data_IF_474613664795
#
_entry.id   IF_474613664795
#
_cell.length_a   1.000
_cell.length_b   1.000
_cell.length_c   1.000
_cell.angle_alpha   90.00
_cell.angle_beta   90.00
_cell.angle_gamma   90.00
#
_symmetry.space_group_name_H-M   'P 1'
#
loop_
_entity.id
_entity.type
_entity.pdbx_description
1 polymer ?
#
# COMPACT_ATOMS: atom_id res chain seq x y z
N UNK A 1 -17.32 -36.89 20.06
CA UNK A 1 -16.22 -36.34 20.29
C UNK A 1 -15.18 -35.88 19.19
N UNK A 2 -14.69 -36.71 18.13
CA UNK A 2 -14.10 -35.46 16.89
C UNK A 2 -14.85 -35.14 16.08
N UNK A 3 -16.39 -34.74 16.33
CA UNK A 3 -16.82 -33.94 15.35
C UNK A 3 -16.97 -32.17 16.34
N UNK A 4 -16.55 -32.41 17.36
CA UNK A 4 -16.44 -31.01 18.54
C UNK A 4 -15.23 -30.47 17.96
N UNK A 5 -14.32 -31.46 18.04
CA UNK A 5 -12.66 -31.13 17.96
C UNK A 5 -12.92 -30.06 16.65
N UNK A 6 -13.14 -30.32 15.44
CA UNK A 6 -13.40 -30.07 14.18
C UNK A 6 -14.25 -28.67 14.43
N UNK A 7 -15.41 -28.90 14.80
CA UNK A 7 -15.91 -27.57 14.95
C UNK A 7 -15.06 -26.50 15.59
N UNK A 8 -14.63 -26.73 16.53
CA UNK A 8 -13.87 -25.48 17.63
C UNK A 8 -12.56 -24.75 16.85
N UNK A 9 -11.58 -26.32 15.98
CA UNK A 9 -10.77 -25.83 15.61
C UNK A 9 -11.11 -25.05 14.05
N UNK A 10 -12.12 -25.24 13.64
CA UNK A 10 -12.80 -24.12 12.43
C UNK A 10 -13.23 -22.57 13.01
N UNK A 11 -13.97 -22.69 14.34
CA UNK A 11 -13.96 -21.62 14.85
C UNK A 11 -12.88 -20.79 15.05
N UNK A 12 -11.85 -21.46 15.84
CA UNK A 12 -10.37 -20.58 16.32
C UNK A 12 -9.60 -19.96 15.03
N UNK A 13 -9.75 -20.96 13.80
CA UNK A 13 -8.59 -20.51 12.51
C UNK A 13 -9.90 -19.17 11.90
N UNK A 14 -11.20 -19.14 11.73
CA UNK A 14 -11.71 -18.17 11.30
C UNK A 14 -11.74 -17.31 12.37
N UNK A 15 -11.59 -16.99 13.99
CA UNK A 15 -11.61 -15.91 14.45
C UNK A 15 -10.11 -15.70 14.34
N UNK A 16 -8.64 -16.22 14.19
CA UNK A 16 -7.87 -15.57 13.67
C UNK A 16 -7.44 -15.02 12.44
N UNK A 17 -8.20 -15.80 11.44
CA UNK A 17 -8.31 -14.94 10.33
C UNK A 17 -9.08 -13.23 10.09
N UNK A 18 -9.56 -12.95 11.17
CA UNK A 18 -10.35 -11.67 11.66
C UNK A 18 -9.72 -11.01 12.25
N UNK A 19 -8.88 -11.42 13.19
CA UNK A 19 -8.20 -10.44 13.77
C UNK A 19 -6.75 -9.97 13.05
N UNK A 20 -6.55 -10.77 11.92
CA UNK A 20 -5.31 -10.50 10.93
C UNK A 20 -6.12 -8.90 10.14
N UNK A 21 -7.33 -9.34 9.47
CA UNK A 21 -8.03 -7.77 9.05
C UNK A 21 -7.77 -7.04 9.83
N UNK A 22 -7.47 -6.60 10.66
CA UNK A 22 -8.02 -5.29 11.85
C UNK A 22 -6.70 -4.66 12.06
N UNK A 23 -6.09 -4.60 11.80
CA UNK A 23 -4.54 -4.40 11.80
C UNK A 23 -3.91 -3.11 11.32
N UNK A 24 -4.69 -2.58 10.24
CA UNK A 24 -4.56 -1.58 9.14
C UNK A 24 -5.12 -0.11 9.31
N UNK A 25 -5.43 0.38 10.81
CA UNK A 25 -6.11 1.19 11.25
C UNK A 25 -4.89 1.83 11.32
N UNK A 26 -4.48 3.01 10.26
CA UNK A 26 -3.27 3.99 10.12
C UNK A 26 -3.90 5.43 10.02
N UNK A 27 -4.14 5.73 11.52
CA UNK A 27 -4.94 7.06 11.83
C UNK A 27 -3.82 7.82 11.38
N UNK A 28 -3.19 8.75 10.60
CA UNK A 28 -2.34 9.70 10.19
C UNK A 28 -3.28 11.25 10.64
N UNK A 29 -3.09 12.08 11.55
CA UNK A 29 -3.52 13.09 11.78
C UNK A 29 -2.15 13.92 11.29
N UNK A 30 -2.28 14.75 10.54
CA UNK A 30 -0.89 15.02 9.79
C UNK A 30 -1.15 17.14 10.48
N UNK A 31 -0.45 17.31 11.56
CA UNK A 31 -0.60 18.46 11.70
C UNK A 31 0.07 19.79 10.23
N UNK A 32 -0.08 20.72 9.80
CA UNK A 32 0.50 21.02 8.04
C UNK A 32 1.53 22.14 9.03
N UNK A 33 2.52 21.85 8.99
CA UNK A 33 3.38 22.80 8.68
C UNK A 33 4.09 23.06 7.31
N UNK A 34 3.97 24.22 6.63
CA UNK A 34 4.73 23.94 5.21
C UNK A 34 6.00 23.38 4.66
N UNK A 35 6.12 22.25 4.54
CA UNK A 35 7.31 21.85 3.72
C UNK A 35 7.00 21.91 2.54
N UNK A 36 8.35 22.58 2.00
CA UNK A 36 9.50 22.73 0.77
C UNK A 36 9.15 20.91 0.21
N UNK A 37 8.23 21.12 -0.54
CA UNK A 37 7.67 19.94 -1.20
C UNK A 37 9.07 19.86 -2.50
N UNK A 38 9.99 18.99 -1.81
CA UNK A 38 10.90 18.40 -2.72
C UNK A 38 9.97 17.09 -3.48
N UNK A 39 9.55 17.46 -4.79
CA UNK A 39 8.65 16.60 -5.21
C UNK A 39 9.29 15.37 -6.28
N UNK A 40 10.49 14.90 -5.67
CA UNK A 40 10.90 13.55 -4.99
C UNK A 40 10.46 12.58 -4.03
N UNK A 41 8.74 11.86 -3.92
CA UNK A 41 8.67 10.86 -2.84
C UNK A 41 8.27 10.17 -3.59
N UNK A 42 8.33 8.92 -3.87
CA UNK A 42 8.09 7.88 -3.65
C UNK A 42 8.90 6.69 -4.31
N UNK A 43 9.11 5.54 -3.53
CA UNK A 43 10.16 3.93 -3.56
C UNK A 43 9.49 2.82 -4.36
N UNK A 44 10.58 2.54 -4.80
CA UNK A 44 10.57 0.76 -5.44
C UNK A 44 11.81 0.80 -5.97
N UNK A 45 13.29 1.01 -5.57
CA UNK A 45 14.61 1.06 -5.65
C UNK A 45 14.92 -0.04 -6.71
N UNK A 46 14.66 -0.99 -7.03
CA UNK A 46 15.39 -2.62 -7.56
C UNK A 46 13.82 -2.75 -8.65
N UNK A 47 13.06 -2.57 -8.45
CA UNK A 47 12.36 -3.22 -9.90
C UNK A 47 11.03 -2.13 -9.94
N UNK A 48 11.32 -1.22 -10.77
CA UNK A 48 10.09 -0.23 -11.01
C UNK A 48 9.60 -1.00 -12.68
N UNK A 49 8.64 -0.68 -12.93
CA UNK A 49 8.15 -0.92 -14.28
C UNK A 49 7.23 0.07 -14.90
N UNK A 50 7.89 0.63 -16.06
CA UNK A 50 6.58 1.97 -16.37
C UNK A 50 5.20 1.66 -16.28
N UNK A 51 4.39 0.37 -16.10
CA UNK A 51 3.15 0.45 -16.19
C UNK A 51 2.43 0.34 -14.26
N UNK A 52 3.62 0.05 -13.71
CA UNK A 52 3.34 -0.04 -11.98
C UNK A 52 3.29 1.50 -11.55
N UNK A 53 4.73 2.44 -12.21
CA UNK A 53 4.97 3.62 -12.06
C UNK A 53 4.19 4.71 -12.38
N UNK A 54 3.35 4.58 -13.69
CA UNK A 54 2.43 5.16 -14.03
C UNK A 54 0.67 4.84 -13.26
N UNK A 55 0.43 4.03 -12.84
CA UNK A 55 -0.79 3.26 -12.40
C UNK A 55 -0.72 4.05 -10.90
N UNK A 56 0.49 4.04 -10.13
CA UNK A 56 0.95 4.78 -8.93
C UNK A 56 0.95 6.66 -9.13
N UNK A 57 1.28 7.11 -10.14
CA UNK A 57 1.49 8.76 -10.55
C UNK A 57 -0.07 8.76 -10.49
N UNK A 58 -0.73 8.11 -11.31
CA UNK A 58 -2.40 8.25 -11.58
C UNK A 58 -3.22 8.28 -10.17
N UNK A 59 -3.21 7.44 -9.23
CA UNK A 59 -3.52 7.07 -7.84
C UNK A 59 -3.31 8.68 -6.84
N UNK A 60 -2.14 9.09 -7.38
CA UNK A 60 -1.50 10.04 -6.53
C UNK A 60 -1.63 11.37 -7.43
N UNK A 61 -2.82 11.43 -8.51
CA UNK A 61 -3.39 12.96 -8.69
C UNK A 61 -2.23 13.30 -10.32
N UNK A 62 -1.26 12.41 -10.93
CA UNK A 62 -0.64 12.88 -11.86
C UNK A 62 -1.12 12.09 -13.08
N UNK A 63 -0.93 13.04 -14.21
CA UNK A 63 -0.99 12.41 -15.58
C UNK A 63 -0.71 11.17 -15.77
N UNK A 64 0.68 11.00 -15.60
CA UNK A 64 1.40 10.08 -16.49
C UNK A 64 2.82 9.87 -15.27
N UNK A 65 3.46 8.83 -15.46
CA UNK A 65 4.52 8.20 -14.99
C UNK A 65 5.48 7.35 -15.89
N UNK A 66 6.85 7.35 -15.37
CA UNK A 66 7.56 6.48 -16.25
C UNK A 66 9.02 6.47 -15.39
N UNK A 67 9.34 5.25 -15.72
CA UNK A 67 10.13 4.15 -14.67
C UNK A 67 11.81 4.61 -15.64
N UNK A 68 12.70 5.20 -14.85
CA UNK A 68 14.06 5.14 -15.74
C UNK A 68 15.26 5.08 -14.31
N UNK A 69 16.08 4.25 -15.01
CA UNK A 69 16.84 3.66 -14.14
C UNK A 69 16.70 3.58 -12.36
N UNK A 70 15.55 2.42 -12.25
CA UNK A 70 14.63 1.93 -11.15
C UNK A 70 14.39 3.01 -10.43
N UNK A 71 14.05 4.22 -11.07
CA UNK A 71 13.27 5.35 -10.50
C UNK A 71 12.31 5.62 -10.98
N UNK A 72 11.16 5.95 -10.19
CA UNK A 72 9.63 6.45 -10.96
C UNK A 72 9.43 7.78 -10.91
N UNK A 73 9.33 8.35 -12.16
CA UNK A 73 9.03 9.94 -12.28
C UNK A 73 7.46 10.06 -12.89
N UNK A 74 6.91 10.83 -12.10
CA UNK A 74 5.52 11.39 -12.36
C UNK A 74 5.18 12.91 -12.72
N UNK A 75 4.64 13.08 -13.68
CA UNK A 75 4.53 14.23 -14.37
C UNK A 75 2.90 14.55 -14.81
N UNK A 76 2.34 15.66 -14.70
CA UNK A 76 1.24 16.48 -15.50
C UNK A 76 1.42 16.69 -16.59
N UNK A 77 1.96 16.34 -17.53
CA UNK A 77 2.20 16.60 -18.79
C UNK A 77 2.66 15.28 -19.58
#
# INVERSE_FOLDING_TARGET
MKCLYCCVVLVVLLGLTLALAAADVSDNAEEVAPIKISKRMFVQTLTCTSPNCNAQCRGRGYRNGKCQIGRCFCSYV
#
